data_IF_461384449940
#
_entry.id   IF_461384449940
#
_cell.length_a   1.000
_cell.length_b   1.000
_cell.length_c   1.000
_cell.angle_alpha   90.00
_cell.angle_beta   90.00
_cell.angle_gamma   90.00
#
_symmetry.space_group_name_H-M   'P 1'
#
loop_
_entity.id
_entity.type
_entity.pdbx_description
1 polymer ?
#
# COMPACT_ATOMS: atom_id res chain seq x y z
N UNK A 1 -46.10 -13.24 -0.58
CA UNK A 1 -44.90 -12.63 -1.10
C UNK A 1 -44.48 -13.87 -1.97
N UNK A 2 -44.09 -14.71 -2.64
CA UNK A 2 -43.63 -16.06 -2.92
C UNK A 2 -41.97 -15.55 -2.78
N UNK A 3 -41.07 -16.44 -2.31
CA UNK A 3 -39.82 -16.20 -1.85
C UNK A 3 -38.95 -17.07 -3.57
N UNK A 4 -39.17 -15.58 -4.18
CA UNK A 4 -38.05 -15.71 -5.57
C UNK A 4 -36.83 -16.30 -5.00
N UNK A 5 -35.83 -16.88 -5.78
CA UNK A 5 -34.63 -17.86 -5.46
C UNK A 5 -33.82 -16.49 -5.16
N UNK A 6 -33.37 -15.97 -4.39
CA UNK A 6 -32.35 -15.60 -3.88
C UNK A 6 -30.79 -16.54 -4.11
N UNK A 7 -30.00 -15.99 -4.17
CA UNK A 7 -28.83 -16.58 -4.43
C UNK A 7 -27.66 -15.68 -3.69
N UNK A 8 -26.55 -16.27 -2.99
CA UNK A 8 -24.85 -15.40 -2.80
C UNK A 8 -24.69 -16.21 -3.94
N UNK A 9 -23.46 -15.09 -4.74
CA UNK A 9 -22.64 -15.10 -5.44
C UNK A 9 -21.62 -14.25 -4.85
N UNK A 10 -20.31 -15.50 -4.58
CA UNK A 10 -19.18 -14.67 -4.05
C UNK A 10 -18.39 -14.41 -5.49
N UNK A 11 -17.45 -13.34 -5.55
CA UNK A 11 -17.24 -13.16 -6.53
C UNK A 11 -15.95 -13.08 -6.68
N UNK A 12 -14.62 -13.28 -5.86
CA UNK A 12 -13.56 -12.98 -5.88
C UNK A 12 -12.84 -14.49 -5.42
N UNK A 13 -13.47 -15.87 -5.51
CA UNK A 13 -12.93 -16.87 -4.84
C UNK A 13 -13.03 -18.05 -6.16
N UNK A 14 -11.67 -18.33 -6.52
CA UNK A 14 -11.30 -19.51 -7.23
C UNK A 14 -10.85 -20.52 -6.41
N UNK A 15 -10.48 -20.12 -5.41
CA UNK A 15 -9.56 -21.37 -4.97
C UNK A 15 -9.90 -21.12 -3.34
N UNK A 16 -9.32 -22.45 -2.06
CA UNK A 16 -9.79 -22.17 -0.76
C UNK A 16 -8.80 -22.03 -0.03
N UNK A 17 -7.47 -22.14 -0.37
CA UNK A 17 -6.22 -21.88 0.55
C UNK A 17 -5.39 -20.82 0.22
N UNK A 18 -5.69 -20.44 1.06
CA UNK A 18 -4.71 -18.68 1.17
C UNK A 18 -3.33 -18.77 2.24
N UNK A 19 -2.21 -18.02 1.84
CA UNK A 19 -0.96 -18.20 2.51
C UNK A 19 -0.65 -17.06 3.48
N UNK A 20 -1.73 -16.51 3.76
CA UNK A 20 -1.85 -15.44 4.61
C UNK A 20 -3.20 -15.42 5.81
N UNK A 21 -3.21 -14.13 6.41
CA UNK A 21 -4.17 -14.06 7.84
C UNK A 21 -5.18 -13.17 7.65
N UNK A 22 -5.68 -12.35 6.74
CA UNK A 22 -6.48 -11.57 6.50
C UNK A 22 -6.85 -11.42 4.84
N UNK A 23 -8.10 -11.88 4.93
CA UNK A 23 -8.97 -12.29 3.39
C UNK A 23 -10.11 -11.11 3.10
N UNK A 24 -10.15 -10.69 1.98
CA UNK A 24 -12.10 -9.82 1.71
C UNK A 24 -12.56 -10.65 1.01
N UNK A 25 -13.93 -11.26 1.93
CA UNK A 25 -14.37 -11.75 0.97
C UNK A 25 -15.96 -10.47 0.76
N UNK A 26 -15.69 -10.47 -0.95
CA UNK A 26 -16.57 -10.07 -1.69
C UNK A 26 -17.64 -10.68 -2.66
N UNK A 27 -19.08 -10.22 -2.61
CA UNK A 27 -20.40 -11.08 -3.55
C UNK A 27 -20.88 -10.01 -4.04
N UNK A 28 -21.74 -10.79 -4.48
CA UNK A 28 -23.65 -9.86 -4.55
C UNK A 28 -24.67 -11.09 -4.54
N UNK A 29 -26.19 -9.84 -4.16
CA UNK A 29 -27.44 -11.11 -4.07
C UNK A 29 -27.82 -10.84 -5.73
N UNK A 30 -27.92 -12.00 -6.38
CA UNK A 30 -28.87 -11.78 -7.64
C UNK A 30 -30.20 -11.45 -7.31
N UNK A 31 -30.95 -11.55 -6.74
CA UNK A 31 -32.14 -11.32 -6.36
C UNK A 31 -32.61 -10.86 -5.30
N UNK A 32 -32.86 -9.79 -5.11
CA UNK A 32 -33.33 -8.70 -3.76
C UNK A 32 -34.51 -8.91 -2.93
N UNK A 33 -34.36 -8.80 -1.48
CA UNK A 33 -35.49 -9.05 -0.74
C UNK A 33 -35.55 -8.12 -0.19
N UNK A 34 -36.38 -7.51 0.75
CA UNK A 34 -36.58 -6.68 1.98
C UNK A 34 -35.43 -6.35 3.00
N UNK A 35 -34.57 -7.20 2.58
CA UNK A 35 -33.14 -7.48 3.89
C UNK A 35 -32.26 -6.72 3.25
N UNK A 36 -31.90 -5.76 3.98
CA UNK A 36 -30.60 -4.54 3.88
C UNK A 36 -29.59 -5.48 4.48
N UNK A 37 -29.63 -6.66 4.95
CA UNK A 37 -28.16 -6.44 5.55
C UNK A 37 -27.64 -8.47 4.76
N UNK A 38 -26.61 -8.70 5.23
CA UNK A 38 -26.21 -10.49 5.04
C UNK A 38 -25.68 -10.15 6.37
N UNK A 39 -25.13 -11.62 6.69
CA UNK A 39 -24.68 -12.13 8.14
C UNK A 39 -23.50 -12.88 7.44
N UNK A 40 -22.66 -12.99 8.53
CA UNK A 40 -21.54 -13.82 8.29
C UNK A 40 -21.06 -14.67 9.55
N UNK A 41 -20.57 -15.34 10.04
CA UNK A 41 -20.72 -16.54 11.15
C UNK A 41 -19.06 -16.85 10.70
N UNK A 42 -18.52 -17.32 11.42
CA UNK A 42 -17.06 -17.93 11.42
C UNK A 42 -16.94 -18.77 12.22
N UNK A 43 -16.38 -20.16 12.01
CA UNK A 43 -16.38 -21.12 12.75
C UNK A 43 -17.47 -21.08 14.29
N UNK A 44 -18.95 -20.46 14.20
CA UNK A 44 -19.81 -20.40 15.04
C UNK A 44 -19.42 -19.52 15.81
N UNK A 45 -18.30 -18.71 16.25
CA UNK A 45 -17.88 -18.04 17.16
C UNK A 45 -17.65 -16.61 16.66
N UNK A 46 -17.71 -16.03 15.43
CA UNK A 46 -17.47 -14.60 15.31
C UNK A 46 -18.75 -14.71 14.61
N UNK A 47 -19.24 -13.35 14.37
CA UNK A 47 -20.57 -12.92 13.90
C UNK A 47 -20.07 -11.68 13.22
N UNK A 48 -20.44 -10.92 12.09
CA UNK A 48 -19.85 -9.98 11.06
C UNK A 48 -21.30 -9.35 10.58
N UNK A 49 -21.96 -8.12 10.42
CA UNK A 49 -23.08 -7.78 9.26
C UNK A 49 -22.70 -6.80 8.77
N UNK A 50 -22.96 -7.05 7.26
CA UNK A 50 -22.54 -6.51 5.79
C UNK A 50 -24.09 -5.69 5.51
N UNK A 51 -23.72 -4.43 5.72
CA UNK A 51 -25.02 -3.94 4.77
C UNK A 51 -25.05 -3.78 3.03
N UNK A 52 -26.02 -4.73 2.85
CA UNK A 52 -25.93 -4.49 1.13
C UNK A 52 -26.39 -3.40 0.15
N UNK A 53 -25.40 -2.86 -0.67
CA UNK A 53 -25.56 -1.81 -1.46
C UNK A 53 -25.18 -1.94 -2.59
N UNK A 54 -25.99 -1.46 -3.82
CA UNK A 54 -26.19 -1.73 -4.86
C UNK A 54 -26.01 -3.46 -5.29
N UNK A 55 -26.87 -4.25 -4.55
CA UNK A 55 -26.71 -5.56 -4.17
C UNK A 55 -25.40 -6.48 -4.01
N UNK A 56 -24.22 -5.46 -3.32
CA UNK A 56 -23.22 -6.20 -3.45
C UNK A 56 -22.73 -5.98 -1.25
N UNK A 57 -21.89 -7.04 -1.04
CA UNK A 57 -21.40 -6.65 -0.05
C UNK A 57 -19.57 -7.11 0.28
N UNK A 58 -19.49 -6.81 1.16
CA UNK A 58 -17.93 -6.97 1.60
C UNK A 58 -17.82 -7.58 3.13
N UNK A 59 -16.90 -8.62 3.34
CA UNK A 59 -16.32 -8.93 4.80
C UNK A 59 -14.90 -9.01 4.90
N UNK A 60 -14.56 -8.55 5.71
CA UNK A 60 -12.77 -8.20 6.06
C UNK A 60 -13.11 -9.51 7.04
N UNK A 61 -12.25 -10.88 7.03
CA UNK A 61 -11.89 -11.44 7.89
C UNK A 61 -10.72 -12.00 8.41
N UNK A 62 -10.00 -12.60 9.83
CA UNK A 62 -8.60 -12.93 10.09
C UNK A 62 -9.07 -14.82 10.11
N UNK A 63 -8.40 -15.48 9.40
CA UNK A 63 -8.13 -16.92 9.21
C UNK A 63 -7.35 -17.26 10.46
N UNK A 64 -8.18 -18.56 11.46
CA UNK A 64 -7.15 -18.69 11.80
C UNK A 64 -5.84 -19.78 10.78
N UNK A 65 -4.88 -19.85 11.61
CA UNK A 65 -3.81 -20.65 11.00
C UNK A 65 -3.61 -22.11 10.79
N UNK A 66 -3.63 -23.02 9.73
CA UNK A 66 -3.22 -24.06 9.57
C UNK A 66 -4.93 -25.09 10.14
N UNK A 67 -5.29 -24.40 9.74
CA UNK A 67 -7.08 -25.23 10.11
C UNK A 67 -7.91 -24.85 9.05
N UNK A 68 -8.91 -25.22 9.01
CA UNK A 68 -9.67 -25.00 8.18
C UNK A 68 -11.25 -24.55 9.10
N UNK A 69 -11.08 -23.61 7.94
CA UNK A 69 -12.36 -22.27 8.86
C UNK A 69 -13.70 -22.47 7.92
N UNK A 70 -14.33 -22.35 8.63
CA UNK A 70 -15.76 -22.45 8.27
C UNK A 70 -16.66 -21.25 8.12
N UNK A 71 -16.75 -20.24 6.99
CA UNK A 71 -17.54 -19.39 6.84
C UNK A 71 -19.04 -19.46 6.44
N UNK A 72 -20.00 -19.23 7.38
CA UNK A 72 -21.57 -19.41 6.74
C UNK A 72 -21.78 -17.84 6.71
N UNK A 73 -22.05 -17.76 5.23
CA UNK A 73 -23.28 -16.44 4.90
C UNK A 73 -24.41 -17.02 4.57
N UNK A 74 -25.67 -16.07 5.79
CA UNK A 74 -27.03 -16.08 5.88
C UNK A 74 -27.71 -14.38 4.78
N UNK A 75 -28.20 -15.27 4.19
CA UNK A 75 -29.41 -13.60 3.53
C UNK A 75 -30.89 -14.51 3.46
N UNK A 76 -31.50 -13.75 3.91
CA UNK A 76 -33.11 -14.39 4.36
C UNK A 76 -32.71 -15.39 4.89
N UNK A 77 -33.58 -16.52 4.19
CA UNK A 77 -33.72 -17.81 3.75
C UNK A 77 -32.20 -19.17 3.53
N UNK A 78 -31.60 -18.20 2.81
CA UNK A 78 -30.15 -18.72 2.17
C UNK A 78 -29.03 -18.53 3.13
N UNK A 79 -29.03 -19.90 2.85
CA UNK A 79 -27.15 -19.83 3.73
C UNK A 79 -26.00 -20.64 2.58
N UNK A 80 -25.18 -19.90 2.16
CA UNK A 80 -23.91 -20.39 1.71
C UNK A 80 -22.38 -20.75 2.48
N UNK A 81 -21.84 -22.16 2.68
CA UNK A 81 -20.82 -22.10 3.29
C UNK A 81 -19.89 -22.28 2.83
N UNK A 82 -18.78 -22.05 3.50
CA UNK A 82 -17.21 -21.71 2.39
C UNK A 82 -16.14 -22.55 3.82
N UNK A 83 -14.97 -23.49 3.16
CA UNK A 83 -14.36 -23.73 3.77
C UNK A 83 -12.82 -22.95 3.25
N UNK A 84 -12.14 -22.55 4.12
CA UNK A 84 -11.28 -21.70 4.05
C UNK A 84 -10.33 -21.88 4.68
N UNK A 85 -9.12 -22.40 4.12
CA UNK A 85 -7.69 -23.01 4.83
C UNK A 85 -7.18 -21.59 4.57
N UNK A 86 -6.07 -21.27 5.93
CA UNK A 86 -4.97 -20.72 5.90
C UNK A 86 -3.68 -21.62 5.81
N UNK A 87 -2.86 -21.71 5.03
CA UNK A 87 -1.65 -22.61 5.26
C UNK A 87 -0.33 -21.72 5.35
N UNK A 88 0.46 -21.65 5.85
CA UNK A 88 1.85 -21.11 5.59
C UNK A 88 2.52 -21.78 4.71
N UNK A 89 3.09 -21.32 3.99
CA UNK A 89 4.16 -21.56 2.58
C UNK A 89 5.31 -22.29 3.41
N UNK A 90 5.62 -23.80 2.80
CA UNK A 90 6.59 -24.82 3.78
C UNK A 90 7.89 -24.63 3.59
N UNK A 91 8.71 -23.78 2.02
CA UNK A 91 9.40 -23.03 1.95
C UNK A 91 9.25 -21.37 1.60
N UNK A 92 10.19 -20.58 2.43
CA UNK A 92 10.57 -19.37 2.75
C UNK A 92 11.83 -19.13 2.27
N UNK A 93 12.28 -18.54 1.05
CA UNK A 93 13.85 -18.27 0.59
C UNK A 93 13.12 -16.51 0.47
N UNK A 94 12.77 -15.79 0.51
CA UNK A 94 12.30 -14.25 0.84
C UNK A 94 11.19 -14.11 1.42
N UNK A 95 11.12 -13.01 2.52
CA UNK A 95 10.25 -12.53 3.73
C UNK A 95 10.25 -10.80 3.95
N UNK A 96 9.39 -10.31 4.42
CA UNK A 96 8.93 -9.09 5.04
C UNK A 96 9.30 -9.25 6.52
N UNK A 97 10.08 -8.01 7.19
CA UNK A 97 10.18 -8.37 8.27
C UNK A 97 9.27 -6.34 8.89
N UNK A 98 8.10 -6.34 9.16
CA UNK A 98 7.88 -5.10 9.85
C UNK A 98 8.58 -4.79 11.16
N UNK A 99 9.08 -3.48 11.31
CA UNK A 99 9.89 -3.19 12.54
C UNK A 99 9.13 -1.71 13.34
N UNK A 100 9.37 -1.78 14.59
CA UNK A 100 8.93 -0.77 14.86
C UNK A 100 9.95 0.31 15.67
N UNK A 101 10.50 1.36 15.14
CA UNK A 101 11.99 1.66 15.73
C UNK A 101 11.94 2.58 16.43
N UNK A 102 12.62 2.51 17.69
CA UNK A 102 12.69 3.42 19.08
C UNK A 102 13.94 3.87 19.57
N UNK A 103 13.93 5.14 18.85
CA UNK A 103 15.55 5.81 19.28
C UNK A 103 15.57 5.58 20.61
N UNK A 104 16.77 5.84 21.02
CA UNK A 104 17.56 5.88 22.40
C UNK A 104 16.66 7.16 23.05
N UNK A 105 16.66 7.23 24.51
CA UNK A 105 15.72 8.43 25.10
C UNK A 105 14.28 8.81 24.82
N UNK A 106 13.63 7.98 23.73
CA UNK A 106 12.10 7.97 23.36
C UNK A 106 11.87 6.49 24.49
N UNK A 107 10.27 7.06 24.85
CA UNK A 107 9.54 5.92 25.27
C UNK A 107 8.93 4.80 24.71
N UNK A 108 8.95 5.50 23.31
CA UNK A 108 8.60 4.54 22.65
C UNK A 108 7.06 4.74 22.35
N UNK A 109 5.84 5.31 22.56
CA UNK A 109 4.97 5.79 22.54
C UNK A 109 4.59 6.63 21.41
N UNK A 110 3.71 6.45 20.75
CA UNK A 110 2.99 7.30 19.63
C UNK A 110 1.87 8.53 20.21
N UNK A 111 2.09 9.67 19.38
CA UNK A 111 0.94 10.72 19.13
C UNK A 111 0.20 10.12 19.43
N UNK A 112 -0.99 10.63 20.06
CA UNK A 112 -2.03 10.37 20.70
C UNK A 112 -3.39 11.18 21.00
N UNK A 113 -4.47 11.29 21.17
CA UNK A 113 -5.70 11.92 21.97
C UNK A 113 -5.28 11.68 23.23
N UNK A 114 -4.83 12.21 24.20
CA UNK A 114 -5.35 12.07 25.30
C UNK A 114 -4.26 11.17 25.99
N UNK A 115 -2.97 10.80 25.28
CA UNK A 115 -2.22 10.28 25.61
C UNK A 115 -2.81 8.42 26.27
N UNK A 116 -3.50 8.22 24.74
CA UNK A 116 -4.51 6.91 25.22
C UNK A 116 -4.17 5.80 23.84
N UNK A 117 -4.18 4.63 23.91
CA UNK A 117 -3.41 3.42 23.53
C UNK A 117 -2.68 3.47 22.45
N UNK A 118 -1.38 3.99 23.17
CA UNK A 118 -0.23 4.75 22.28
C UNK A 118 0.68 4.43 22.89
N UNK A 119 0.78 2.86 23.72
CA UNK A 119 1.76 2.17 24.23
C UNK A 119 2.48 1.41 23.13
N UNK A 120 3.96 0.82 23.46
CA UNK A 120 4.57 -0.02 22.62
C UNK A 120 3.79 -1.42 21.92
N UNK A 121 2.85 -1.82 22.25
CA UNK A 121 1.99 -2.79 22.46
C UNK A 121 1.13 -2.68 21.75
N UNK A 122 0.38 -1.27 21.17
CA UNK A 122 -0.78 -1.17 20.75
C UNK A 122 0.13 -0.27 19.26
N UNK A 123 1.46 -0.12 19.34
CA UNK A 123 2.19 0.46 18.20
C UNK A 123 2.39 -1.08 17.34
N UNK A 124 3.05 -2.02 17.87
CA UNK A 124 2.76 -3.50 17.36
C UNK A 124 1.99 -4.20 16.78
N UNK A 125 0.56 -3.72 17.50
CA UNK A 125 -0.56 -4.73 17.05
C UNK A 125 -1.09 -3.73 15.73
N UNK A 126 -0.83 -2.26 15.85
CA UNK A 126 -1.34 -1.64 14.88
C UNK A 126 -0.71 -1.91 12.96
N UNK A 127 0.69 -1.57 13.57
CA UNK A 127 1.42 -2.31 12.73
C UNK A 127 1.50 -3.49 11.68
N UNK A 128 1.24 -4.86 12.37
CA UNK A 128 0.76 -5.92 12.23
C UNK A 128 -0.66 -6.11 11.34
N UNK A 129 -1.52 -5.62 11.80
CA UNK A 129 -2.79 -5.59 11.43
C UNK A 129 -2.62 -4.31 9.71
N UNK A 130 -2.22 -3.21 9.85
CA UNK A 130 -1.72 -2.11 8.72
C UNK A 130 -1.03 -3.09 7.91
N UNK A 131 -0.12 -3.92 7.91
CA UNK A 131 1.00 -4.80 7.14
C UNK A 131 0.13 -5.42 7.20
N UNK A 132 -0.94 -5.99 7.46
CA UNK A 132 -1.18 -7.72 6.78
C UNK A 132 -2.79 -7.04 6.08
N UNK A 133 -3.33 -5.91 6.12
CA UNK A 133 -4.45 -5.09 5.30
C UNK A 133 -3.99 -5.16 3.85
N UNK A 134 -2.62 -4.13 4.02
CA UNK A 134 -1.47 -4.18 2.82
C UNK A 134 -1.34 -5.48 2.15
N UNK A 135 -0.81 -6.13 2.99
CA UNK A 135 -0.57 -7.80 2.35
C UNK A 135 -1.98 -7.90 1.59
N UNK A 136 -3.17 -7.85 2.12
CA UNK A 136 -4.29 -8.02 1.38
C UNK A 136 -4.89 -7.58 0.35
N UNK A 137 -4.83 -5.99 0.20
CA UNK A 137 -4.14 -5.36 -1.24
C UNK A 137 -3.47 -5.79 -2.22
N UNK A 138 -2.40 -6.08 -1.91
CA UNK A 138 -1.36 -6.88 -2.66
C UNK A 138 -1.95 -8.12 -3.46
N UNK A 139 -2.63 -8.96 -2.56
CA UNK A 139 -2.56 -10.41 -3.40
C UNK A 139 -4.03 -10.31 -4.07
N UNK A 140 -5.06 -9.58 -3.61
CA UNK A 140 -5.76 -9.36 -4.37
C UNK A 140 -6.57 -8.86 -5.71
N UNK A 141 -5.51 -7.69 -5.57
CA UNK A 141 -5.26 -6.58 -6.97
C UNK A 141 -3.95 -7.05 -7.58
N UNK A 142 -2.89 -7.75 -7.71
CA UNK A 142 -1.90 -8.09 -8.35
C UNK A 142 -2.67 -9.19 -9.14
N UNK A 143 -3.31 -9.93 -8.41
CA UNK A 143 -3.92 -11.36 -9.31
C UNK A 143 -5.19 -11.13 -9.31
N UNK A 144 -6.32 -10.51 -10.36
CA UNK A 144 -7.87 -10.67 -9.76
C UNK A 144 -8.22 -12.34 -10.35
N UNK A 145 -7.42 -12.54 -10.86
CA UNK A 145 -7.59 -14.64 -11.45
C UNK A 145 -6.84 -15.63 -10.11
N UNK A 146 -5.96 -14.94 -9.11
CA UNK A 146 -5.24 -16.10 -8.99
C UNK A 146 -4.97 -15.47 -6.95
N UNK A 147 -5.69 -14.94 -6.59
CA UNK A 147 -5.49 -14.39 -5.14
C UNK A 147 -4.70 -14.82 -4.08
N UNK A 148 -4.13 -15.75 -4.26
CA UNK A 148 -3.79 -16.96 -3.42
C UNK A 148 -1.87 -16.56 -3.45
N UNK A 149 -1.20 -15.84 -4.02
CA UNK A 149 -0.04 -15.47 -3.94
C UNK A 149 0.10 -14.36 -3.40
N UNK A 150 0.82 -14.00 -2.71
CA UNK A 150 1.50 -12.74 -2.14
C UNK A 150 2.68 -12.83 -1.38
N UNK A 151 3.52 -11.98 -1.13
CA UNK A 151 5.05 -12.48 0.19
C UNK A 151 4.61 -12.56 1.13
N UNK A 152 5.74 -13.67 1.74
CA UNK A 152 5.89 -13.70 3.17
C UNK A 152 5.68 -12.52 4.69
N UNK A 153 4.87 -12.39 5.34
CA UNK A 153 5.29 -11.25 6.07
C UNK A 153 5.52 -12.03 7.59
N UNK A 154 6.29 -11.45 8.09
CA UNK A 154 6.34 -11.15 9.50
C UNK A 154 5.57 -10.38 10.31
N UNK A 155 5.47 -10.88 11.86
CA UNK A 155 4.81 -10.13 12.76
C UNK A 155 6.10 -8.98 13.23
N UNK A 156 5.59 -7.81 13.44
CA UNK A 156 6.36 -6.97 14.22
C UNK A 156 7.20 -7.10 14.78
N UNK A 157 8.70 -6.57 15.30
CA UNK A 157 9.30 -6.53 16.19
C UNK A 157 9.93 -4.84 16.46
N UNK A 158 10.14 -4.95 17.96
CA UNK A 158 11.05 -3.43 18.21
C UNK A 158 12.61 -4.00 18.02
N UNK A 159 12.50 -2.96 17.42
CA UNK A 159 13.94 -2.00 16.94
C UNK A 159 14.24 -0.97 17.90
N UNK A 160 15.63 -1.11 18.76
CA UNK A 160 16.20 -0.28 19.53
C UNK A 160 17.29 0.45 18.95
N UNK A 161 17.04 1.77 18.39
CA UNK A 161 17.96 2.49 17.53
C UNK A 161 18.76 3.19 18.72
N UNK A 162 20.35 3.30 17.95
CA UNK A 162 21.55 4.14 19.09
C UNK A 162 21.32 5.34 18.67
N UNK A 163 20.71 6.15 17.66
CA UNK A 163 20.46 7.32 17.60
C UNK A 163 19.53 8.14 18.04
N UNK A 164 20.28 9.09 19.33
CA UNK A 164 19.22 10.01 19.77
C UNK A 164 17.93 10.74 19.82
N UNK A 165 16.75 10.80 20.08
CA UNK A 165 15.12 11.28 19.46
C UNK A 165 15.35 12.52 19.62
N UNK A 166 16.50 12.91 19.81
CA UNK A 166 16.57 14.98 19.81
C UNK A 166 17.16 15.23 18.55
N UNK A 167 18.26 14.01 18.20
CA UNK A 167 19.03 13.99 16.56
C UNK A 167 18.38 13.83 15.69
N UNK A 168 17.13 12.57 16.05
CA UNK A 168 16.23 12.15 14.89
C UNK A 168 15.56 13.02 14.35
N UNK A 169 14.76 14.20 15.13
CA UNK A 169 13.73 15.18 15.23
C UNK A 169 14.73 15.82 14.21
N UNK A 170 15.84 16.42 14.07
CA UNK A 170 16.51 17.33 13.20
C UNK A 170 16.93 16.27 11.46
N UNK A 171 16.67 15.12 11.64
CA UNK A 171 17.35 14.85 10.12
C UNK A 171 16.27 15.10 9.20
N UNK A 172 16.69 15.19 7.65
CA UNK A 172 16.26 15.06 6.95
C UNK A 172 15.60 14.04 6.58
N UNK A 173 14.47 13.41 5.85
CA UNK A 173 13.66 12.02 5.70
C UNK A 173 14.97 11.10 5.35
N UNK A 174 15.75 11.63 4.24
CA UNK A 174 16.86 11.03 3.34
C UNK A 174 17.92 10.49 4.60
N UNK A 175 18.27 11.46 5.47
CA UNK A 175 19.67 11.01 6.08
C UNK A 175 18.83 10.58 7.71
N UNK A 176 17.23 10.09 8.03
CA UNK A 176 17.60 9.43 8.49
C UNK A 176 17.00 8.03 7.81
N UNK A 177 16.50 7.65 6.64
CA UNK A 177 16.79 7.05 5.91
C UNK A 177 18.30 5.57 5.68
N UNK A 178 18.71 6.65 5.48
CA UNK A 178 20.47 6.17 5.57
C UNK A 178 20.76 5.84 6.94
N UNK A 179 20.74 6.79 7.91
CA UNK A 179 21.09 5.98 9.12
C UNK A 179 20.56 4.38 9.85
N UNK A 180 19.03 4.57 9.53
CA UNK A 180 18.03 3.25 10.01
C UNK A 180 18.52 2.39 8.74
N UNK A 181 18.94 2.63 7.34
CA UNK A 181 18.78 1.58 6.62
C UNK A 181 20.72 0.67 7.36
N UNK A 182 21.44 1.59 7.86
CA UNK A 182 23.10 1.06 8.43
C UNK A 182 22.74 0.43 9.50
N UNK A 183 22.29 1.00 10.42
CA UNK A 183 21.90 0.27 11.34
C UNK A 183 21.09 -1.31 11.58
N UNK A 184 20.40 -0.95 10.33
CA UNK A 184 20.25 -2.21 10.08
C UNK A 184 20.74 -3.66 9.52
N UNK A 185 21.66 -2.85 8.41
CA UNK A 185 22.87 -3.34 7.84
C UNK A 185 23.15 -3.78 8.81
N UNK A 186 24.18 -3.19 10.04
CA UNK A 186 25.06 -3.62 10.72
C UNK A 186 24.22 -4.61 12.03
N UNK A 187 23.19 -4.92 12.67
CA UNK A 187 22.29 -5.86 12.85
C UNK A 187 22.24 -6.97 12.63
N UNK A 188 21.59 -7.30 11.13
CA UNK A 188 21.37 -8.10 10.38
C UNK A 188 22.64 -8.78 9.49
N UNK A 189 23.03 -7.99 9.35
CA UNK A 189 24.43 -8.34 7.98
C UNK A 189 23.78 -8.10 6.91
N UNK A 190 24.68 -7.92 5.58
CA UNK A 190 24.28 -8.10 3.75
C UNK A 190 23.79 -9.45 3.64
N UNK A 191 24.24 -10.60 3.81
CA UNK A 191 23.15 -11.72 3.14
C UNK A 191 22.04 -12.19 3.66
N UNK A 192 21.37 -11.13 4.98
CA UNK A 192 20.11 -11.34 5.07
C UNK A 192 19.43 -10.29 4.74
N UNK A 193 19.69 -9.08 4.29
CA UNK A 193 19.26 -7.91 3.63
C UNK A 193 18.84 -8.44 2.29
N UNK A 194 19.68 -9.15 1.80
CA UNK A 194 19.41 -10.03 0.25
C UNK A 194 18.28 -11.01 -0.05
N UNK A 195 17.63 -11.45 1.44
CA UNK A 195 16.93 -11.98 1.18
C UNK A 195 15.65 -11.65 2.64
N UNK A 196 15.70 -10.66 2.82
CA UNK A 196 14.61 -9.86 3.71
C UNK A 196 14.63 -8.41 3.65
N UNK A 197 13.54 -8.00 2.77
CA UNK A 197 13.09 -6.71 2.98
C UNK A 197 12.28 -6.03 4.08
N UNK A 198 12.31 -4.93 4.29
CA UNK A 198 12.00 -4.50 5.84
C UNK A 198 11.01 -3.10 5.46
N UNK A 199 9.90 -3.24 6.45
CA UNK A 199 8.89 -1.96 7.06
C UNK A 199 9.27 -1.80 8.08
N UNK A 200 9.72 -0.59 8.01
CA UNK A 200 10.23 0.55 9.65
C UNK A 200 9.23 1.53 10.06
N UNK A 201 8.57 1.59 11.01
CA UNK A 201 8.11 2.49 11.26
C UNK A 201 8.65 3.68 12.68
N UNK A 202 9.12 4.81 12.44
CA UNK A 202 9.78 5.21 13.63
C UNK A 202 8.66 5.58 14.26
N UNK A 203 8.96 5.27 15.45
CA UNK A 203 8.39 5.81 16.90
C UNK A 203 7.94 7.43 17.42
N UNK A 204 9.01 8.01 16.90
CA UNK A 204 8.84 9.34 17.61
C UNK A 204 8.52 10.39 16.53
N UNK A 205 7.46 9.92 15.48
CA UNK A 205 6.95 11.16 14.79
C UNK A 205 6.43 12.35 15.71
N UNK A 206 6.73 13.50 15.75
CA UNK A 206 6.06 14.68 16.16
C UNK A 206 5.52 15.91 15.69
N UNK A 207 3.73 15.77 15.61
CA UNK A 207 3.16 17.34 15.52
C UNK A 207 3.38 17.51 16.66
N UNK A 208 3.84 19.29 16.01
CA UNK A 208 3.66 20.45 16.96
C UNK A 208 2.75 21.04 17.09
N UNK A 209 1.59 21.17 16.15
CA UNK A 209 -0.07 21.54 16.15
C UNK A 209 0.01 22.45 15.46
N UNK A 210 -0.89 22.99 14.83
CA UNK A 210 -1.11 24.08 14.22
C UNK A 210 -1.97 25.27 15.25
N UNK A 211 -1.06 26.82 14.72
CA UNK A 211 -1.68 27.60 16.39
C UNK A 211 -2.86 28.20 15.29
N UNK A 212 -3.42 29.24 16.35
CA UNK A 212 -5.25 30.16 15.13
C UNK A 212 -4.39 30.90 14.31
N UNK A 213 -3.24 31.15 13.69
CA UNK A 213 -2.61 31.82 12.26
C UNK A 213 -2.04 31.43 12.06
N UNK A 214 -2.07 29.54 11.47
CA UNK A 214 -1.27 28.91 11.02
C UNK A 214 -2.07 28.57 9.85
N UNK A 215 -1.88 28.93 8.80
CA UNK A 215 -2.78 28.81 7.24
C UNK A 215 -2.96 26.66 7.76
N UNK A 216 -4.33 26.22 7.46
CA UNK A 216 -4.15 25.04 6.74
C UNK A 216 -3.45 24.53 5.54
N UNK A 217 -2.94 24.13 5.52
CA UNK A 217 -1.93 23.70 4.19
C UNK A 217 -0.75 22.26 4.60
N UNK A 218 -0.87 21.77 3.26
CA UNK A 218 0.64 20.56 3.68
C UNK A 218 1.83 21.21 3.59
N UNK A 219 2.11 22.13 3.26
CA UNK A 219 3.58 22.98 3.71
C UNK A 219 3.66 23.29 5.12
N UNK A 220 2.55 23.99 5.57
CA UNK A 220 2.43 24.04 7.06
C UNK A 220 2.51 23.05 8.19
N UNK A 221 1.51 21.77 7.67
CA UNK A 221 1.85 21.09 8.67
C UNK A 221 3.09 19.86 8.32
N UNK A 222 3.74 19.86 7.17
CA UNK A 222 5.06 19.14 7.09
C UNK A 222 5.94 19.57 7.61
N UNK A 223 5.65 21.50 8.00
CA UNK A 223 6.53 22.14 8.19
C UNK A 223 6.89 21.65 10.45
N UNK A 224 5.25 21.59 10.54
CA UNK A 224 5.20 21.49 12.01
C UNK A 224 5.40 19.79 12.07
N UNK A 225 5.66 18.94 11.37
CA UNK A 225 5.85 17.55 11.19
C UNK A 225 7.25 17.02 11.25
N UNK A 226 7.75 16.47 12.47
CA UNK A 226 8.98 16.13 12.58
C UNK A 226 9.18 14.57 12.78
N UNK A 227 10.16 14.15 12.34
CA UNK A 227 10.51 12.77 11.80
C UNK A 227 9.35 11.55 11.38
N UNK A 228 8.64 12.48 10.22
CA UNK A 228 7.65 11.43 9.54
C UNK A 228 8.21 11.42 8.08
N UNK A 229 9.11 10.39 7.63
CA UNK A 229 9.21 9.77 6.72
C UNK A 229 8.16 9.18 5.87
N UNK A 230 8.30 9.11 4.74
CA UNK A 230 7.57 8.15 3.53
C UNK A 230 8.37 8.57 2.64
N UNK A 231 9.42 6.88 2.78
CA UNK A 231 10.64 6.70 1.54
C UNK A 231 10.96 5.41 1.95
N UNK A 232 11.15 4.64 0.49
CA UNK A 232 11.16 2.91 0.26
C UNK A 232 12.90 2.91 -0.93
N UNK A 233 13.52 2.38 -0.84
CA UNK A 233 14.25 1.89 -1.48
C UNK A 233 14.97 0.71 -1.64
N UNK A 234 15.82 -0.30 -2.34
CA UNK A 234 16.21 -1.30 -2.05
C UNK A 234 15.42 -2.37 -1.19
N UNK A 235 15.74 -2.57 0.06
CA UNK A 235 15.47 -3.39 1.39
C UNK A 235 14.80 -2.82 2.24
N UNK A 236 14.50 -1.41 2.77
CA UNK A 236 13.91 -0.67 3.65
C UNK A 236 12.86 0.51 2.86
N UNK A 237 11.37 0.14 3.75
CA UNK A 237 10.47 1.52 3.16
C UNK A 237 10.61 1.75 4.62
N UNK A 238 10.59 2.98 4.95
CA UNK A 238 10.59 3.75 6.37
C UNK A 238 9.66 4.91 6.18
N UNK A 239 8.67 4.52 7.51
CA UNK A 239 7.35 5.60 7.68
C UNK A 239 7.34 5.88 8.82
N UNK A 240 6.83 6.83 8.87
CA UNK A 240 6.87 7.77 10.25
C UNK A 240 5.48 7.09 11.03
N UNK A 241 4.87 7.20 11.95
CA UNK A 241 3.62 6.97 13.20
C UNK A 241 2.44 8.06 12.77
N UNK A 242 2.55 9.32 13.00
CA UNK A 242 2.36 10.32 12.84
C UNK A 242 0.08 10.57 12.86
N UNK A 243 -0.16 8.97 12.47
CA UNK A 243 -1.85 9.25 12.19
C UNK A 243 -2.20 7.49 13.00
N UNK A 244 -1.25 7.41 13.67
CA UNK A 244 -1.37 5.86 14.25
C UNK A 244 -2.63 5.69 14.89
N UNK A 245 -2.96 7.04 15.59
CA UNK A 245 -4.08 7.45 16.20
C UNK A 245 -5.63 7.13 15.85
N UNK A 246 -5.24 7.02 14.24
CA UNK A 246 -6.62 6.67 13.59
C UNK A 246 -6.51 5.03 13.29
N UNK A 247 -5.54 4.30 13.64
CA UNK A 247 -5.53 3.06 13.73
C UNK A 247 -6.46 1.97 13.78
N UNK A 248 -7.14 1.32 13.30
CA UNK A 248 -8.01 0.18 14.24
C UNK A 248 -7.39 -0.70 15.29
N UNK A 249 -7.69 -1.49 15.95
CA UNK A 249 -6.62 -2.32 17.20
C UNK A 249 -7.16 -3.38 16.63
N UNK A 250 -8.23 -4.11 15.89
CA UNK A 250 -8.21 -5.60 15.08
C UNK A 250 -9.30 -5.32 13.87
N UNK A 251 -9.40 -6.43 13.54
CA UNK A 251 -9.67 -6.86 11.89
C UNK A 251 -10.99 -6.02 12.19
N UNK A 252 -12.12 -6.50 12.91
CA UNK A 252 -13.16 -6.28 13.46
C UNK A 252 -14.01 -4.52 12.76
N UNK A 253 -12.79 -4.04 13.44
CA UNK A 253 -12.99 -2.33 13.81
C UNK A 253 -12.82 -1.44 12.59
N UNK A 254 -12.12 -2.35 11.78
CA UNK A 254 -11.19 -1.89 9.71
C UNK A 254 -11.92 -1.31 9.39
N UNK A 255 -13.78 -1.42 9.20
CA UNK A 255 -14.75 -0.95 8.33
C UNK A 255 -15.03 0.20 9.00
N UNK A 256 -15.24 0.12 10.43
CA UNK A 256 -16.24 1.28 10.73
C UNK A 256 -14.89 2.43 10.86
N UNK A 257 -13.40 1.69 11.10
CA UNK A 257 -12.15 2.87 11.27
C UNK A 257 -12.18 4.01 9.82
N UNK A 258 -12.38 3.27 8.91
CA UNK A 258 -12.88 3.96 7.47
C UNK A 258 -13.65 4.55 7.61
N UNK A 259 -15.24 4.33 8.14
CA UNK A 259 -15.75 5.32 8.11
C UNK A 259 -16.25 6.57 9.42
N UNK A 260 -15.51 6.90 10.00
CA UNK A 260 -14.98 7.45 10.88
C UNK A 260 -14.97 8.84 10.46
N UNK A 261 -15.67 9.56 11.31
CA UNK A 261 -15.89 10.83 10.62
C UNK A 261 -15.61 11.73 11.55
N UNK A 262 -14.96 11.69 12.56
CA UNK A 262 -14.65 12.11 13.77
C UNK A 262 -13.40 13.32 13.20
N UNK A 263 -13.74 14.58 13.38
CA UNK A 263 -12.54 15.39 13.17
C UNK A 263 -11.26 15.43 13.53
N UNK A 264 -10.27 15.75 13.06
CA UNK A 264 -8.77 16.03 13.22
C UNK A 264 -9.12 17.20 14.03
N UNK A 265 -8.46 17.01 15.15
CA UNK A 265 -7.73 18.67 16.10
C UNK A 265 -6.29 18.51 15.58
N UNK A 266 -6.23 19.93 14.58
CA UNK A 266 -5.35 19.51 14.26
C UNK A 266 -4.45 20.70 15.24
N UNK A 267 -4.57 21.00 16.64
CA UNK A 267 -3.96 21.63 17.34
C UNK A 267 -2.89 21.03 18.14
N UNK A 268 -3.42 19.13 17.90
CA UNK A 268 -2.39 18.67 18.57
C UNK A 268 -2.28 17.36 18.14
N UNK A 269 -2.99 16.90 17.19
CA UNK A 269 -3.25 15.89 15.96
C UNK A 269 -2.23 16.04 14.78
N UNK A 270 -1.85 15.29 13.84
CA UNK A 270 -1.10 15.31 12.63
C UNK A 270 -2.42 15.03 11.82
N UNK A 271 -2.74 15.63 10.75
CA UNK A 271 -3.58 15.24 9.58
C UNK A 271 -3.09 15.51 8.21
N UNK A 272 -2.88 14.37 7.70
CA UNK A 272 -2.36 13.48 6.51
C UNK A 272 -3.09 13.62 5.27
N UNK A 273 -4.57 13.82 5.66
CA UNK A 273 -5.58 12.76 4.84
C UNK A 273 -6.17 13.49 3.55
N UNK A 274 -5.00 13.97 3.14
CA UNK A 274 -5.39 14.68 1.45
C UNK A 274 -6.69 16.14 1.84
N UNK A 275 -6.80 16.61 2.77
CA UNK A 275 -7.73 17.43 3.22
C UNK A 275 -9.41 17.27 3.47
N UNK A 276 -9.40 15.68 3.96
CA UNK A 276 -10.67 14.84 4.23
C UNK A 276 -10.67 15.83 5.55
N UNK A 277 -9.88 15.80 6.27
CA UNK A 277 -9.77 15.90 8.01
C UNK A 277 -10.39 15.35 8.63
N UNK A 278 -10.47 14.07 8.59
CA UNK A 278 -11.16 12.92 9.22
C UNK A 278 -10.26 11.49 9.67
N UNK A 279 -10.91 10.79 10.89
CA UNK A 279 -10.30 9.64 11.37
C UNK A 279 -10.04 8.81 9.84
N UNK A 280 -11.07 8.64 9.68
CA UNK A 280 -10.83 7.78 8.43
C UNK A 280 -10.36 8.29 7.16
N UNK A 281 -10.72 9.43 7.05
CA UNK A 281 -9.77 10.08 6.09
C UNK A 281 -7.94 9.60 6.12
N UNK A 282 -7.43 10.08 7.16
CA UNK A 282 -5.99 9.52 7.58
C UNK A 282 -5.42 8.32 7.77
N UNK A 283 -6.54 7.44 8.47
CA UNK A 283 -6.43 5.76 7.93
C UNK A 283 -6.36 5.33 6.65
N UNK A 284 -7.19 5.81 5.50
CA UNK A 284 -6.61 5.55 4.42
C UNK A 284 -5.81 6.28 3.72
N UNK A 285 -5.39 7.29 3.97
CA UNK A 285 -4.20 7.88 3.06
C UNK A 285 -2.59 7.21 4.07
N UNK A 286 -3.29 6.47 5.44
CA UNK A 286 -1.45 6.22 6.03
C UNK A 286 -1.85 4.87 5.66
N UNK A 287 -2.83 3.72 4.86
CA UNK A 287 -2.59 2.44 4.28
C UNK A 287 -2.41 2.62 2.99
N UNK A 288 -2.45 3.80 2.47
CA UNK A 288 -2.62 4.19 1.13
C UNK A 288 -0.85 4.29 0.78
N UNK A 289 -0.28 5.20 1.45
CA UNK A 289 0.91 5.34 1.72
C UNK A 289 1.63 4.22 1.76
N UNK A 290 1.71 3.82 2.72
CA UNK A 290 2.30 2.25 3.11
C UNK A 290 2.07 0.85 1.69
N UNK A 291 0.83 0.70 1.01
CA UNK A 291 0.92 0.18 0.12
C UNK A 291 1.66 0.56 -0.93
N UNK A 292 1.90 1.86 -1.22
CA UNK A 292 2.44 2.86 -2.05
C UNK A 292 4.16 2.37 -1.97
N UNK A 293 4.45 2.62 -0.42
CA UNK A 293 6.14 2.20 -0.27
C UNK A 293 6.34 0.64 -0.02
N UNK A 294 5.73 -0.20 0.11
CA UNK A 294 5.58 -0.94 -0.42
C UNK A 294 5.91 -1.70 -1.90
N UNK A 295 5.45 -1.11 -2.48
CA UNK A 295 5.45 -0.87 -4.00
C UNK A 295 7.06 -0.58 -4.49
N UNK A 296 7.53 -0.06 -3.90
CA UNK A 296 9.15 0.92 -4.08
C UNK A 296 9.85 -0.52 -3.52
N UNK A 297 9.52 -0.75 -2.55
CA UNK A 297 10.29 -2.61 -1.78
C UNK A 297 10.01 -3.63 -2.43
N UNK A 298 9.14 -3.39 -3.43
CA UNK A 298 9.31 -4.81 -4.40
C UNK A 298 9.30 -4.20 -5.81
N UNK A 299 9.93 -3.07 -6.07
CA UNK A 299 11.18 -2.28 -7.56
C UNK A 299 10.11 -1.57 -8.25
N UNK A 300 8.73 -1.69 -7.96
CA UNK A 300 7.93 -0.60 -8.44
C UNK A 300 8.31 0.46 -8.71
N UNK A 301 8.22 1.41 -10.01
CA UNK A 301 8.18 2.85 -10.32
C UNK A 301 7.19 3.71 -10.22
N UNK A 302 6.85 4.69 -10.14
CA UNK A 302 5.73 5.67 -9.93
C UNK A 302 5.05 5.38 -11.61
N UNK A 303 3.65 5.66 -11.52
CA UNK A 303 2.48 5.53 -12.51
C UNK A 303 1.92 6.68 -12.61
N UNK A 304 1.30 7.28 -13.32
CA UNK A 304 0.23 8.24 -13.70
C UNK A 304 -0.88 8.27 -12.24
N UNK A 305 -1.46 6.79 -12.74
CA UNK A 305 -2.78 6.92 -11.85
C UNK A 305 -2.67 5.51 -11.04
N UNK A 306 -3.65 4.44 -10.11
CA UNK A 306 -4.00 3.66 -9.46
C UNK A 306 -2.66 3.96 -8.46
N UNK A 307 -2.38 2.70 -7.54
CA UNK A 307 -1.52 2.71 -6.09
C UNK A 307 -0.24 2.88 -6.41
N UNK A 308 0.55 2.99 -7.58
CA UNK A 308 1.77 3.68 -7.89
C UNK A 308 1.99 5.21 -8.03
N UNK A 309 0.46 5.41 -8.21
CA UNK A 309 0.16 7.18 -9.22
C UNK A 309 -0.72 7.66 -7.93
N UNK A 310 -1.59 8.46 -8.03
CA UNK A 310 -2.58 9.49 -7.78
C UNK A 310 -3.27 8.91 -7.20
N UNK A 311 -3.49 7.61 -6.86
CA UNK A 311 -4.82 7.21 -6.33
C UNK A 311 -5.03 6.53 -4.51
N UNK A 312 -3.55 6.37 -4.17
CA UNK A 312 -3.14 5.95 -3.15
C UNK A 312 -4.37 6.51 -1.99
N UNK A 313 -5.12 7.85 -1.79
CA UNK A 313 -5.61 8.17 -0.88
C UNK A 313 -7.32 7.70 -0.55
N UNK A 314 -7.48 6.99 -1.94
CA UNK A 314 -8.59 6.21 -2.52
C UNK A 314 -9.01 4.67 -1.46
N UNK A 315 -7.20 4.03 -1.13
CA UNK A 315 -7.60 2.56 -1.12
C UNK A 315 -8.36 2.10 0.09
N UNK A 316 -9.38 2.34 0.86
CA UNK A 316 -9.92 2.59 1.65
C UNK A 316 -11.91 1.71 0.90
N UNK A 317 -11.67 2.26 -0.43
CA UNK A 317 -12.87 1.86 -1.29
C UNK A 317 -12.93 1.14 -1.38
N UNK A 318 -11.85 -0.21 -1.90
CA UNK A 318 -11.13 -1.63 -1.67
C UNK A 318 -11.93 -2.28 -0.36
N UNK A 319 -12.13 -1.78 0.41
CA UNK A 319 -13.03 -2.55 1.81
C UNK A 319 -14.20 -2.43 2.03
N UNK A 320 -14.66 -1.13 1.51
CA UNK A 320 -15.74 -0.70 1.18
C UNK A 320 -16.89 -0.92 0.48
N UNK A 321 -18.23 -0.61 0.38
CA UNK A 321 -19.47 -1.16 -0.48
C UNK A 321 -19.74 0.09 -0.97
N UNK A 322 -19.45 0.96 -0.07
CA UNK A 322 -20.31 2.75 -0.04
C UNK A 322 -18.95 3.16 -0.53
N UNK A 323 -18.97 4.24 -1.64
CA UNK A 323 -17.81 5.26 -1.86
C UNK A 323 -18.79 6.03 -2.53
N UNK A 324 -18.56 7.22 -1.65
CA UNK A 324 -18.97 8.52 -1.72
C UNK A 324 -17.68 9.33 -3.05
N UNK A 325 -18.30 10.11 -3.45
CA UNK A 325 -16.82 10.97 -4.53
C UNK A 325 -16.56 11.69 -3.66
N UNK A 326 -14.80 11.82 -3.82
CA UNK A 326 -14.42 12.55 -2.78
C UNK A 326 -13.61 13.74 -4.16
N UNK A 327 -13.62 14.62 -4.09
CA UNK A 327 -12.63 15.83 -4.71
C UNK A 327 -11.46 16.03 -3.95
N UNK A 328 -10.45 15.29 -4.12
CA UNK A 328 -9.10 15.46 -3.55
C UNK A 328 -8.25 15.83 -4.48
N UNK A 329 -7.33 17.10 -3.99
CA UNK A 329 -5.80 17.29 -4.59
C UNK A 329 -5.62 16.38 -5.48
N UNK A 330 -4.98 16.47 -6.54
CA UNK A 330 -3.94 14.70 -7.05
C UNK A 330 -2.65 15.40 -5.60
N UNK A 331 -2.01 14.01 -5.64
CA UNK A 331 -0.82 14.01 -4.74
C UNK A 331 0.28 14.44 -6.14
N UNK A 332 1.18 15.08 -6.42
CA UNK A 332 2.25 15.36 -7.15
C UNK A 332 3.42 14.11 -6.50
N UNK A 333 2.78 12.78 -7.05
CA UNK A 333 3.55 11.71 -7.58
C UNK A 333 5.10 11.99 -7.40
N UNK A 334 5.68 13.42 -7.96
CA UNK A 334 6.73 13.68 -7.77
C UNK A 334 7.70 14.10 -6.61
N UNK A 335 6.99 14.31 -5.70
CA UNK A 335 7.02 15.28 -4.55
C UNK A 335 7.77 14.57 -3.23
N UNK A 336 7.91 13.10 -3.75
CA UNK A 336 9.21 12.78 -2.64
C UNK A 336 10.42 13.46 -2.45
N UNK A 337 10.76 14.24 -3.53
CA UNK A 337 12.15 14.35 -3.99
C UNK A 337 12.33 16.37 -4.12
N UNK A 338 10.83 17.36 -3.88
CA UNK A 338 11.03 18.40 -4.39
C UNK A 338 11.20 19.33 -3.07
N UNK A 339 12.54 19.42 -2.55
CA UNK A 339 12.98 20.64 -1.55
C UNK A 339 14.55 21.05 -2.07
N UNK A 340 14.86 20.95 -3.43
CA UNK A 340 16.32 21.83 -3.40
C UNK A 340 15.69 22.64 -4.57
N UNK A 341 14.44 22.99 -4.93
CA UNK A 341 13.91 24.43 -5.50
C UNK A 341 12.92 25.43 -4.78
N UNK A 342 13.31 25.75 -4.00
CA UNK A 342 12.29 26.89 -3.08
C UNK A 342 13.23 27.85 -3.35
N UNK A 343 13.99 28.59 -4.59
CA UNK A 343 14.32 29.77 -4.84
C UNK A 343 13.75 29.58 -6.28
N UNK A 344 12.67 30.26 -6.87
CA UNK A 344 12.71 31.34 -7.96
C UNK A 344 11.15 31.02 -7.76
N UNK A 345 10.58 32.56 -8.01
CA UNK A 345 9.31 32.86 -8.69
C UNK A 345 7.79 32.60 -7.47
N UNK A 346 8.11 33.55 -6.65
CA UNK A 346 6.42 34.28 -6.43
C UNK A 346 5.87 34.57 -7.63
N UNK A 347 4.53 34.57 -8.06
CA UNK A 347 3.58 34.97 -9.09
C UNK A 347 2.64 34.70 -8.59
N UNK A 348 1.99 35.68 -7.81
CA UNK A 348 0.75 35.51 -7.46
C UNK A 348 -0.08 35.94 -8.49
N UNK A 349 -0.57 35.35 -9.30
CA UNK A 349 -2.05 35.09 -10.09
C UNK A 349 -3.14 34.84 -9.40
N UNK A 350 -3.77 35.59 -8.69
CA UNK A 350 -5.45 35.82 -8.71
C UNK A 350 -6.05 35.66 -10.03
N UNK A 351 -6.00 34.38 -10.64
CA UNK A 351 -6.50 34.04 -11.75
C UNK A 351 -8.18 32.89 -10.93
N UNK A 352 -9.48 33.73 -10.60
CA UNK A 352 -10.34 33.33 -10.77
C UNK A 352 -10.58 32.08 -11.45
N UNK A 353 -11.52 31.07 -10.50
CA UNK A 353 -11.98 29.82 -11.26
C UNK A 353 -12.32 29.81 -12.23
N UNK A 354 -11.41 29.16 -13.20
CA UNK A 354 -11.66 28.92 -14.80
C UNK A 354 -12.46 27.31 -14.67
N UNK A 355 -13.95 27.73 -14.64
CA UNK A 355 -14.80 26.30 -14.52
C UNK A 355 -14.38 25.92 -15.89
N UNK A 356 -13.36 24.68 -15.68
CA UNK A 356 -13.31 23.66 -16.70
C UNK A 356 -14.19 22.96 -17.12
N UNK A 357 -14.06 22.62 -18.43
CA UNK A 357 -15.63 22.25 -19.12
C UNK A 357 -16.65 21.37 -19.02
N UNK A 358 -17.69 20.58 -19.17
CA UNK A 358 -18.22 19.79 -18.41
C UNK A 358 -18.25 18.35 -18.56
N UNK A 359 -17.24 18.22 -19.06
CA UNK A 359 -16.95 16.64 -19.13
C UNK A 359 -16.24 15.90 -17.88
N UNK A 360 -14.89 16.59 -17.69
CA UNK A 360 -14.01 15.76 -16.81
C UNK A 360 -14.47 15.79 -15.32
N UNK A 361 -15.61 16.54 -15.05
CA UNK A 361 -16.10 16.51 -14.04
C UNK A 361 -16.97 14.80 -13.64
N UNK A 362 -17.60 14.99 -14.43
CA UNK A 362 -18.63 13.94 -14.91
C UNK A 362 -17.76 12.86 -15.38
N UNK A 363 -17.13 12.38 -15.49
CA UNK A 363 -15.47 11.10 -16.11
C UNK A 363 -15.28 10.67 -14.53
N UNK A 364 -15.09 11.56 -13.88
CA UNK A 364 -14.01 11.27 -12.62
C UNK A 364 -15.32 10.95 -11.48
N UNK A 365 -16.33 11.34 -11.74
CA UNK A 365 -17.72 11.00 -10.84
C UNK A 365 -17.97 9.49 -11.78
N UNK A 366 -18.44 9.40 -12.35
CA UNK A 366 -18.55 7.66 -12.88
C UNK A 366 -17.41 6.76 -12.87
N UNK A 367 -16.03 7.32 -12.92
CA UNK A 367 -14.98 6.34 -12.52
C UNK A 367 -15.19 5.82 -10.88
N UNK A 368 -14.97 7.33 -10.53
CA UNK A 368 -15.07 6.75 -8.73
C UNK A 368 -16.22 6.59 -8.22
N UNK A 369 -17.96 6.31 -9.12
CA UNK A 369 -18.79 5.20 -8.68
C UNK A 369 -18.60 3.68 -9.78
N UNK A 370 -17.95 3.70 -10.07
CA UNK A 370 -18.11 2.20 -10.84
C UNK A 370 -16.80 1.62 -10.32
N UNK A 371 -15.18 2.30 -9.87
CA UNK A 371 -14.38 1.40 -9.55
C UNK A 371 -13.92 2.11 -8.22
N UNK A 372 -13.12 1.07 -7.61
CA UNK A 372 -12.46 1.46 -6.09
C UNK A 372 -11.36 1.99 -6.15
N UNK A 373 -11.29 2.66 -7.69
CA UNK A 373 -9.81 3.23 -8.01
C UNK A 373 -8.50 2.79 -7.50
N UNK A 374 -8.72 1.09 -6.71
CA UNK A 374 -7.46 0.77 -6.25
C UNK A 374 -7.03 -0.03 -6.89
N UNK A 375 -5.72 -0.37 -7.69
CA UNK A 375 -5.79 -0.79 -8.85
C UNK A 375 -3.75 -0.80 -8.82
N UNK A 376 -2.89 -1.78 -9.58
CA UNK A 376 -1.50 -1.55 -10.02
C UNK A 376 -1.46 -1.58 -11.53
N UNK A 377 -0.91 -0.23 -12.31
CA UNK A 377 -0.76 -0.37 -13.48
C UNK A 377 -0.35 -2.23 -14.25
N UNK A 378 -0.10 -2.11 -15.34
CA UNK A 378 -0.18 -3.70 -16.17
C UNK A 378 1.15 -3.84 -15.95
N UNK A 379 2.01 -2.96 -15.94
CA UNK A 379 3.37 -2.72 -15.88
C UNK A 379 3.96 -3.44 -14.13
N UNK A 380 3.13 -2.80 -13.57
CA UNK A 380 3.69 -2.92 -12.01
C UNK A 380 2.99 -4.27 -11.78
N UNK A 381 1.80 -4.92 -12.32
CA UNK A 381 1.25 -6.32 -11.96
C UNK A 381 2.42 -7.29 -12.52
N UNK A 382 3.11 -7.30 -13.23
CA UNK A 382 3.67 -8.10 -14.25
C UNK A 382 5.03 -8.54 -13.46
N UNK A 383 5.47 -7.22 -13.27
CA UNK A 383 6.82 -7.02 -11.97
C UNK A 383 6.44 -7.92 -10.15
N UNK A 384 5.32 -7.69 -9.71
CA UNK A 384 5.21 -7.96 -9.01
C UNK A 384 4.73 -9.95 -9.11
N UNK A 385 4.28 -10.55 -10.35
CA UNK A 385 3.94 -11.56 -10.11
C UNK A 385 5.00 -12.19 -10.76
N UNK A 386 5.51 -11.84 -11.33
CA UNK A 386 7.32 -12.21 -10.96
C UNK A 386 8.51 -12.19 -10.16
N UNK A 387 8.18 -11.42 -9.07
CA UNK A 387 8.80 -11.05 -8.41
C UNK A 387 9.52 -11.88 -7.11
N UNK A 388 10.43 -11.78 -6.97
CA UNK A 388 11.34 -13.43 -5.90
C UNK A 388 10.46 -13.43 -4.64
N UNK A 389 10.15 -12.24 -4.04
CA UNK A 389 9.16 -12.60 -2.50
C UNK A 389 7.94 -12.77 -2.76
N UNK A 390 7.21 -12.82 -4.06
CA UNK A 390 5.98 -13.56 -4.40
C UNK A 390 6.26 -14.75 -5.15
N UNK A 391 7.06 -15.16 -5.51
CA UNK A 391 7.30 -16.64 -6.46
C UNK A 391 7.90 -17.47 -5.41
N UNK A 392 8.76 -16.55 -4.36
CA UNK A 392 9.90 -17.83 -3.56
C UNK A 392 10.85 -18.73 -4.68
N UNK A 393 11.04 -18.04 -5.64
CA UNK A 393 12.13 -18.85 -6.39
C UNK A 393 13.64 -18.20 -6.17
N UNK A 394 14.83 -19.13 -6.30
CA UNK A 394 15.85 -18.88 -6.27
C UNK A 394 16.75 -18.55 -7.31
N UNK A 395 16.97 -17.77 -7.41
CA UNK A 395 18.18 -16.84 -8.39
C UNK A 395 18.93 -18.11 -9.09
N UNK A 396 19.15 -18.14 -10.42
CA UNK A 396 19.98 -19.19 -11.10
C UNK A 396 20.77 -18.84 -12.35
N UNK A 397 20.21 -17.33 -12.58
CA UNK A 397 20.09 -16.65 -14.25
C UNK A 397 21.32 -15.39 -13.99
N UNK A 398 21.72 -15.19 -15.51
CA UNK A 398 22.30 -14.09 -16.14
C UNK A 398 21.43 -13.04 -17.05
N UNK A 399 21.37 -11.88 -16.72
CA UNK A 399 20.24 -10.78 -17.33
C UNK A 399 21.59 -9.63 -18.17
N UNK A 400 22.09 -9.45 -18.78
CA UNK A 400 22.87 -8.56 -19.33
C UNK A 400 22.28 -7.44 -20.41
N UNK A 401 22.42 -6.09 -19.98
CA UNK A 401 22.45 -5.39 -21.00
C UNK A 401 23.56 -4.88 -21.83
N UNK A 402 24.09 -5.29 -23.57
CA UNK A 402 24.67 -4.36 -24.29
C UNK A 402 23.99 -3.22 -24.71
N UNK A 403 25.35 -2.04 -24.00
CA UNK A 403 24.77 -0.91 -24.37
C UNK A 403 25.06 -0.51 -25.75
N UNK A 404 26.35 -1.31 -26.65
CA UNK A 404 26.79 -0.62 -28.06
C UNK A 404 25.36 -1.91 -28.94
N UNK A 405 24.44 -2.41 -28.57
CA UNK A 405 23.23 -2.67 -29.64
C UNK A 405 22.42 -2.38 -28.93
N UNK A 406 22.20 -2.07 -27.64
CA UNK A 406 20.81 -1.34 -26.76
C UNK A 406 19.95 -2.51 -27.15
N UNK A 407 20.67 -3.77 -26.55
CA UNK A 407 19.80 -4.81 -26.15
C UNK A 407 19.88 -5.78 -24.73
N UNK A 408 18.87 -6.07 -24.27
CA UNK A 408 19.23 -6.69 -24.17
C UNK A 408 18.76 -8.50 -23.70
N UNK A 409 19.89 -9.20 -23.22
CA UNK A 409 20.12 -10.34 -23.31
C UNK A 409 19.87 -11.07 -21.70
N UNK A 410 19.40 -12.09 -22.18
CA UNK A 410 18.44 -13.22 -20.77
C UNK A 410 18.93 -14.59 -20.90
N UNK A 411 18.90 -15.41 -20.03
CA UNK A 411 18.87 -16.88 -19.85
C UNK A 411 17.39 -17.15 -20.11
N UNK A 412 16.20 -16.69 -19.12
CA UNK A 412 15.47 -16.71 -19.33
C UNK A 412 14.09 -16.16 -19.71
N UNK A 413 12.79 -16.19 -19.38
CA UNK A 413 12.18 -15.34 -20.96
C UNK A 413 11.87 -13.80 -20.13
N UNK A 414 12.10 -12.85 -21.01
CA UNK A 414 12.02 -11.22 -20.67
C UNK A 414 10.45 -11.14 -20.60
N UNK A 415 9.65 -10.85 -19.29
CA UNK A 415 8.72 -10.46 -19.06
C UNK A 415 8.47 -9.06 -19.64
N UNK A 416 9.05 -8.32 -19.10
CA UNK A 416 8.85 -6.89 -19.07
C UNK A 416 10.02 -5.97 -19.41
N UNK A 417 10.49 -5.24 -20.14
CA UNK A 417 11.00 -4.03 -20.17
C UNK A 417 10.89 -2.53 -19.85
N UNK A 418 11.17 -1.67 -19.07
CA UNK A 418 10.70 -0.92 -18.54
C UNK A 418 11.97 0.69 -18.60
N UNK A 419 11.38 1.96 -18.94
CA UNK A 419 12.26 2.68 -19.19
C UNK A 419 11.87 3.84 -18.17
N UNK A 420 12.15 4.37 -17.46
CA UNK A 420 11.78 4.93 -16.64
C UNK A 420 12.89 6.46 -16.25
N UNK A 421 11.98 7.31 -15.68
CA UNK A 421 12.87 8.69 -15.10
C UNK A 421 13.89 8.07 -14.02
N UNK A 422 14.81 8.77 -14.30
CA UNK A 422 16.36 8.78 -12.89
C UNK A 422 15.54 8.27 -11.64
N UNK A 423 15.94 7.06 -10.77
CA UNK A 423 15.20 6.91 -9.04
C UNK A 423 15.69 8.57 -8.63
N UNK A 424 16.61 9.08 -8.84
CA UNK A 424 16.62 10.32 -8.09
C UNK A 424 15.82 11.28 -8.88
N UNK A 425 14.73 11.51 -9.92
CA UNK A 425 14.26 12.36 -9.84
C UNK A 425 13.12 11.86 -9.34
N UNK A 426 11.99 11.02 -9.93
CA UNK A 426 10.92 10.74 -9.34
C UNK A 426 10.58 9.02 -9.98
N UNK A 427 11.44 7.94 -10.73
CA UNK A 427 11.78 7.07 -11.42
C UNK A 427 9.62 6.77 -12.05
N UNK A 428 9.06 7.47 -12.57
CA UNK A 428 8.13 7.43 -13.20
C UNK A 428 8.71 6.87 -14.76
N UNK A 429 7.50 5.87 -14.68
CA UNK A 429 7.42 5.01 -16.11
C UNK A 429 7.67 5.90 -16.61
N UNK A 430 8.35 5.61 -18.20
CA UNK A 430 8.17 6.84 -19.65
C UNK A 430 7.74 5.86 -21.04
N UNK A 431 8.10 4.90 -20.14
CA UNK A 431 7.77 3.73 -21.77
C UNK A 431 7.44 2.42 -21.09
N UNK A 432 6.98 1.21 -21.35
CA UNK A 432 7.03 0.04 -20.83
C UNK A 432 6.46 -0.94 -21.84
N UNK A 433 7.35 -2.05 -22.51
CA UNK A 433 6.84 -3.33 -22.96
C UNK A 433 6.76 -4.47 -22.69
N UNK A 434 5.32 -4.76 -22.10
CA UNK A 434 4.54 -5.97 -22.12
C UNK A 434 5.23 -7.37 -22.85
N UNK A 435 5.81 -8.32 -22.49
CA UNK A 435 6.70 -9.24 -23.16
C UNK A 435 5.82 -10.74 -22.56
N UNK A 436 5.12 -10.13 -22.31
CA UNK A 436 4.45 -11.52 -21.03
C UNK A 436 4.03 -13.10 -21.89
N UNK A 437 3.66 -12.79 -23.21
CA UNK A 437 3.26 -13.60 -23.74
C UNK A 437 4.12 -14.38 -24.88
N UNK A 438 5.50 -13.55 -25.28
CA UNK A 438 6.06 -14.06 -26.65
C UNK A 438 7.49 -14.70 -26.51
N UNK A 439 7.56 -15.22 -24.95
CA UNK A 439 8.63 -16.08 -24.74
C UNK A 439 9.77 -15.88 -25.41
N UNK A 440 10.49 -14.76 -25.20
CA UNK A 440 11.55 -13.73 -25.58
C UNK A 440 12.75 -14.11 -24.89
N UNK A 441 13.61 -14.21 -25.36
CA UNK A 441 15.32 -13.74 -24.47
C UNK A 441 16.47 -13.01 -24.94
N UNK A 442 15.95 -11.89 -25.82
CA UNK A 442 16.19 -10.85 -26.50
C UNK A 442 15.40 -10.42 -26.48
N UNK A 443 15.82 -8.55 -26.26
CA UNK A 443 14.84 -7.90 -26.38
C UNK A 443 15.47 -6.05 -27.01
N UNK A 444 15.66 -5.67 -28.40
CA UNK A 444 16.22 -4.70 -28.66
C UNK A 444 15.71 -3.40 -28.17
N UNK A 445 15.64 -2.59 -27.43
CA UNK A 445 15.24 -1.36 -27.26
C UNK A 445 15.27 -0.45 -28.28
N UNK A 446 14.40 -0.09 -28.75
CA UNK A 446 14.08 1.56 -29.16
C UNK A 446 13.20 2.16 -28.56
N UNK A 447 14.17 3.17 -27.79
CA UNK A 447 13.94 4.19 -26.95
C UNK A 447 15.25 5.16 -26.58
N UNK A 448 14.95 6.30 -25.95
CA UNK A 448 15.94 7.11 -25.97
C UNK A 448 16.62 6.73 -23.92
N UNK A 449 17.71 6.29 -23.99
CA UNK A 449 17.93 5.84 -22.79
C UNK A 449 18.35 7.37 -22.26
N UNK A 450 18.64 8.26 -22.54
CA UNK A 450 19.05 9.51 -21.95
C UNK A 450 18.54 10.03 -20.22
N UNK A 451 19.10 10.04 -19.26
CA UNK A 451 18.65 10.60 -18.34
C UNK A 451 17.24 9.62 -17.66
N UNK A 452 17.64 8.33 -17.87
CA UNK A 452 16.62 6.94 -17.55
C UNK A 452 17.36 5.87 -16.83
N UNK A 453 16.33 4.91 -16.26
CA UNK A 453 16.54 4.38 -15.35
C UNK A 453 16.26 3.14 -16.67
N UNK A 454 16.92 2.19 -16.85
CA UNK A 454 16.45 0.70 -17.65
C UNK A 454 15.90 -0.22 -16.45
N UNK A 455 14.79 -0.83 -16.77
CA UNK A 455 14.03 -2.22 -15.78
C UNK A 455 13.69 -3.16 -16.68
N UNK A 456 14.14 -4.40 -16.07
CA UNK A 456 14.06 -5.66 -16.86
C UNK A 456 13.64 -6.67 -15.49
N UNK A 457 12.66 -7.02 -16.16
CA UNK A 457 12.11 -8.28 -15.47
C UNK A 457 11.73 -9.75 -16.23
N UNK A 458 12.25 -10.46 -15.60
CA UNK A 458 12.35 -11.86 -16.22
C UNK A 458 10.82 -12.79 -15.42
N UNK A 459 10.72 -13.65 -16.32
CA UNK A 459 9.71 -15.14 -15.96
C UNK A 459 9.86 -15.42 -14.25
N UNK A 460 11.31 -15.79 -14.27
CA UNK A 460 12.17 -16.42 -12.66
C UNK A 460 11.98 -15.63 -11.49
N UNK A 461 11.84 -14.21 -11.98
CA UNK A 461 12.49 -13.28 -10.83
C UNK A 461 13.51 -12.07 -11.06
N UNK A 462 14.51 -12.64 -11.87
CA UNK A 462 15.55 -11.65 -12.36
C UNK A 462 15.06 -10.37 -12.49
N UNK A 463 16.26 -9.56 -11.67
CA UNK A 463 15.77 -8.06 -12.47
C UNK A 463 17.12 -7.59 -12.69
N UNK A 464 16.63 -6.64 -14.15
CA UNK A 464 18.24 -5.68 -14.52
C UNK A 464 17.96 -4.58 -14.18
N UNK A 465 18.25 -3.44 -13.56
CA UNK A 465 18.37 -1.95 -13.00
C UNK A 465 19.59 -1.35 -14.02
N UNK A 466 19.81 -0.40 -14.89
CA UNK A 466 20.94 0.51 -15.30
C UNK A 466 20.35 1.68 -15.35
N UNK A 467 20.90 2.85 -14.69
CA UNK A 467 20.96 4.45 -14.65
C UNK A 467 21.85 4.79 -16.18
N UNK A 468 21.04 5.74 -16.79
CA UNK A 468 22.02 6.48 -17.69
C UNK A 468 21.55 8.09 -17.97
N UNK A 469 22.85 8.23 -17.23
CA UNK A 469 22.93 10.08 -17.55
C UNK A 469 23.72 10.26 -18.85
N UNK A 470 23.12 11.29 -19.06
CA UNK A 470 23.56 12.99 -20.12
C UNK A 470 24.98 12.79 -20.54
#
# INVERSE_FOLDING_TARGET
MNCKDHSIEIKNYGKNIFSREIILISGCIKNKCEHEYIELLQDDCVSQKAKIINRSFKFLLKLNKNQINVIKLKYCQIESVLHLEHISKDKVFYDVQPLYIIPKNHDGKFQSFNDTNNTIDDALMKIDLLTSLAQCVYSSKVYEEDENNSFVLNKCKVFRSSMNVEEVWQYTQFELYDKIAQEIVDKYGTEIIEKRKFIAFISCTKFLGLYENDEYNYTNIRNKTKANPSLSCGFLALLGNGCFYTLPNNVNQVIDAFNDKTIVDTRVLLDDSNYRKTYGGNFSTTLGSLVHEIGHLFDLGHTENGLMGNDIDHVHRFFLCQNFTEIMPKRNVSNCQQLIKSKEKNEYTNKFTKINRNGAFMDKYHEQKNKDLTFFEKNCQITLMNHRWFTQNILQDSLLFDENKNVVYSSEFIMLVEVRELEKKNSLTKKFWDLSEKNIKEFKIDFDLSNSTLFVVTNNGSILKKNFHA
#
